data_IF_339177864735
#
_entry.id   IF_339177864735
#
_cell.length_a   1.000
_cell.length_b   1.000
_cell.length_c   1.000
_cell.angle_alpha   90.00
_cell.angle_beta   90.00
_cell.angle_gamma   90.00
#
_symmetry.space_group_name_H-M   'P 1'
#
loop_
_entity.id
_entity.type
_entity.pdbx_description
1 polymer ?
#
# COMPACT_ATOMS: atom_id res chain seq x y z
N UNK A 1 -20.81 32.41 -1.95
CA UNK A 1 -19.85 31.58 -1.72
C UNK A 1 -19.42 29.98 -1.92
N UNK A 2 -19.90 29.82 -2.72
CA UNK A 2 -20.10 28.42 -2.70
C UNK A 2 -18.49 27.70 -3.04
N UNK A 3 -18.35 26.58 -2.18
CA UNK A 3 -17.38 25.82 -2.00
C UNK A 3 -16.99 25.09 -3.85
N UNK A 4 -16.43 24.91 -4.03
CA UNK A 4 -16.21 24.42 -5.65
C UNK A 4 -16.44 22.36 -5.06
N UNK A 5 -16.65 22.34 -6.30
CA UNK A 5 -17.33 20.41 -6.09
C UNK A 5 -15.63 20.05 -5.89
N UNK A 6 -16.29 19.48 -4.44
CA UNK A 6 -15.14 18.50 -3.96
C UNK A 6 -14.87 17.24 -5.04
N UNK A 7 -13.44 17.71 -6.20
CA UNK A 7 -13.86 16.47 -7.41
C UNK A 7 -13.86 15.29 -6.67
N UNK A 8 -14.90 14.31 -7.06
CA UNK A 8 -14.90 12.99 -6.65
C UNK A 8 -13.46 12.09 -6.74
N UNK A 9 -12.60 12.23 -5.75
CA UNK A 9 -11.33 10.84 -6.18
C UNK A 9 -11.93 10.43 -5.68
N UNK A 10 -12.33 9.42 -7.07
CA UNK A 10 -12.29 8.00 -7.19
C UNK A 10 -11.15 7.35 -6.60
N UNK A 11 -11.18 6.85 -5.62
CA UNK A 11 -10.23 5.93 -5.11
C UNK A 11 -10.13 4.49 -6.25
N UNK A 12 -9.21 3.88 -6.22
CA UNK A 12 -8.90 2.74 -6.35
C UNK A 12 -10.23 1.37 -6.01
N UNK A 13 -10.44 0.74 -7.30
CA UNK A 13 -11.63 -0.51 -7.63
C UNK A 13 -10.79 -1.36 -6.59
N UNK A 14 -11.86 -1.95 -5.65
CA UNK A 14 -11.36 -3.10 -4.95
C UNK A 14 -10.22 -4.34 -5.33
N UNK A 15 -10.49 -4.45 -6.77
CA UNK A 15 -9.67 -5.61 -7.23
C UNK A 15 -8.56 -5.27 -7.58
N UNK A 16 -8.30 -3.72 -8.19
CA UNK A 16 -7.08 -3.24 -8.46
C UNK A 16 -6.02 -2.88 -7.19
N UNK A 17 -6.75 -2.34 -5.77
CA UNK A 17 -6.75 -2.82 -4.45
C UNK A 17 -6.29 -4.32 -4.07
N UNK A 18 -6.61 -4.99 -4.63
CA UNK A 18 -6.49 -6.33 -4.14
C UNK A 18 -5.07 -7.23 -4.99
N UNK A 19 -4.92 -6.17 -5.92
CA UNK A 19 -3.49 -6.83 -6.89
C UNK A 19 -2.50 -6.36 -6.73
N UNK A 20 -2.50 -5.45 -5.56
CA UNK A 20 -0.96 -5.23 -5.24
C UNK A 20 -0.27 -5.79 -4.51
N UNK A 21 0.60 -5.91 -4.36
CA UNK A 21 1.69 -7.14 -3.88
C UNK A 21 1.64 -7.03 -2.35
N UNK A 22 1.14 -7.89 -1.77
CA UNK A 22 1.39 -8.30 -0.44
C UNK A 22 2.58 -9.36 0.05
N UNK A 23 3.22 -8.93 1.11
CA UNK A 23 3.99 -9.91 1.70
C UNK A 23 3.64 -9.86 2.99
N UNK A 24 4.63 -11.01 3.42
CA UNK A 24 4.74 -11.16 4.87
C UNK A 24 5.84 -10.57 5.46
N UNK A 25 5.48 -9.57 6.74
CA UNK A 25 6.45 -9.20 7.16
C UNK A 25 7.96 -9.60 8.08
N UNK A 26 9.18 -9.47 7.60
CA UNK A 26 9.99 -10.44 8.46
C UNK A 26 10.76 -9.48 9.78
N UNK A 27 10.95 -8.21 9.28
CA UNK A 27 11.42 -7.14 10.60
C UNK A 27 10.89 -6.92 11.85
N UNK A 28 11.37 -6.26 12.30
CA UNK A 28 11.44 -5.46 13.66
C UNK A 28 11.15 -3.87 13.52
N UNK A 29 10.53 -3.02 13.98
CA UNK A 29 10.76 -1.17 14.12
C UNK A 29 10.23 -0.92 13.34
N UNK A 30 9.70 -1.37 12.02
CA UNK A 30 9.39 -0.58 11.09
C UNK A 30 7.37 -0.02 11.89
N UNK A 31 6.97 1.02 11.06
CA UNK A 31 5.48 1.71 12.21
C UNK A 31 4.92 2.15 10.43
N UNK A 32 3.68 1.67 11.03
CA UNK A 32 2.69 1.84 9.68
C UNK A 32 2.56 3.72 10.00
N UNK A 33 2.70 4.01 8.81
CA UNK A 33 2.19 5.50 8.51
C UNK A 33 0.95 6.00 8.75
N UNK A 34 -0.72 5.47 8.49
CA UNK A 34 -1.56 5.23 8.51
C UNK A 34 -2.14 5.25 10.10
N UNK A 35 -1.63 3.90 10.72
CA UNK A 35 -2.07 3.31 11.95
C UNK A 35 -1.41 4.34 12.95
N UNK A 36 0.06 4.93 12.71
CA UNK A 36 0.94 4.97 13.74
C UNK A 36 1.41 3.59 14.69
N UNK A 37 0.95 2.36 14.30
CA UNK A 37 1.00 1.50 15.32
C UNK A 37 2.62 0.40 14.06
N UNK A 38 2.88 0.04 15.36
CA UNK A 38 3.86 -1.05 15.15
C UNK A 38 3.53 -1.89 14.03
N UNK A 39 4.68 -2.00 12.88
CA UNK A 39 4.21 -3.25 12.18
C UNK A 39 5.25 -4.44 12.63
N UNK A 40 4.72 -5.90 13.19
CA UNK A 40 5.23 -6.76 13.82
C UNK A 40 5.84 -8.19 12.80
N UNK A 41 6.32 -9.03 12.72
CA UNK A 41 6.62 -9.59 12.48
C UNK A 41 5.75 -10.84 11.98
N UNK A 42 5.22 -11.02 10.85
CA UNK A 42 4.52 -12.08 10.47
C UNK A 42 2.95 -11.76 10.19
N UNK A 43 3.20 -10.45 9.67
CA UNK A 43 2.03 -9.23 10.03
C UNK A 43 1.61 -8.64 8.24
N UNK A 44 0.48 -8.61 7.60
CA UNK A 44 0.51 -8.73 5.87
C UNK A 44 0.75 -7.12 5.88
N UNK A 45 2.05 -6.48 5.17
CA UNK A 45 2.11 -5.83 4.71
C UNK A 45 2.18 -5.38 3.14
N UNK A 46 1.66 -4.41 2.83
CA UNK A 46 1.47 -3.52 1.20
C UNK A 46 2.78 -3.03 0.97
N UNK A 47 3.10 -2.85 0.04
CA UNK A 47 4.49 -2.45 -0.40
C UNK A 47 3.56 -1.53 -1.68
N UNK A 48 3.96 -0.32 -1.94
CA UNK A 48 3.64 0.47 -3.42
C UNK A 48 4.22 0.44 -4.09
N UNK A 49 3.84 0.06 -4.97
CA UNK A 49 5.29 -0.73 -6.28
C UNK A 49 6.30 0.96 -7.11
N UNK A 50 6.03 2.05 -6.94
CA UNK A 50 6.27 3.09 -7.54
C UNK A 50 7.30 3.67 -6.37
N UNK A 51 6.65 3.70 -5.33
CA UNK A 51 7.48 4.53 -4.12
C UNK A 51 8.36 4.19 -2.82
N UNK A 52 7.61 2.56 -3.26
CA UNK A 52 8.15 1.63 -1.57
C UNK A 52 7.90 1.86 -0.05
N UNK A 53 7.10 2.60 -0.10
CA UNK A 53 6.58 2.71 1.30
C UNK A 53 5.89 1.61 1.73
N UNK A 54 5.72 1.61 3.06
CA UNK A 54 5.17 0.16 3.72
C UNK A 54 3.99 0.69 4.73
N UNK A 55 2.86 -0.39 4.34
CA UNK A 55 1.53 0.19 5.11
C UNK A 55 1.02 -1.54 5.41
N UNK A 56 0.16 -1.30 6.90
CA UNK A 56 -0.03 -2.90 7.09
C UNK A 56 -1.46 -2.79 5.59
N UNK A 57 -1.33 -3.77 5.35
CA UNK A 57 -2.39 -4.47 4.07
C UNK A 57 -4.07 -3.58 4.42
N UNK A 58 -4.50 -4.10 5.71
CA UNK A 58 -6.01 -3.39 6.06
C UNK A 58 -5.79 -1.84 5.78
N UNK A 59 -4.92 -1.11 6.89
CA UNK A 59 -4.93 0.16 6.60
C UNK A 59 -4.69 1.09 5.50
N UNK A 60 -4.01 0.47 4.06
CA UNK A 60 -3.58 1.18 3.13
C UNK A 60 -5.02 0.57 1.99
N UNK A 61 -5.41 -0.77 2.17
CA UNK A 61 -6.80 -0.92 1.45
C UNK A 61 -7.50 0.08 1.93
N UNK A 62 -7.83 0.09 2.90
CA UNK A 62 -8.80 1.56 3.39
C UNK A 62 -8.75 2.73 3.07
N UNK A 63 -7.53 3.12 3.08
CA UNK A 63 -7.21 4.22 2.69
C UNK A 63 -7.07 4.71 0.64
N UNK A 64 -6.86 3.39 -0.14
CA UNK A 64 -6.57 2.77 -1.49
C UNK A 64 -8.39 3.45 -2.36
N UNK A 65 -9.42 3.12 -1.49
CA UNK A 65 -10.72 3.34 -1.54
C UNK A 65 -11.23 4.46 -1.54
N UNK A 66 -10.82 5.66 -1.42
CA UNK A 66 -10.90 6.98 -0.76
C UNK A 66 -9.84 7.85 -1.87
N UNK A 67 -8.80 7.60 -1.72
CA UNK A 67 -7.38 7.99 -2.25
C UNK A 67 -6.46 7.36 -3.08
N UNK A 68 -6.14 7.68 -4.60
CA UNK A 68 -5.50 6.72 -5.02
C UNK A 68 -4.25 7.05 -5.07
N UNK A 69 -3.27 8.33 -3.91
CA UNK A 69 -2.20 8.28 -3.95
C UNK A 69 -1.47 7.95 -2.69
N UNK A 70 -0.13 7.80 -2.39
CA UNK A 70 0.70 7.40 -1.06
C UNK A 70 0.21 8.14 -0.38
N UNK A 71 -0.41 8.06 0.90
CA UNK A 71 0.21 8.54 2.51
C UNK A 71 1.10 9.49 2.51
N UNK A 72 2.45 9.05 1.99
CA UNK A 72 3.89 9.54 2.38
C UNK A 72 3.88 10.63 1.62
N UNK A 73 4.06 10.14 0.64
CA UNK A 73 4.68 10.82 -0.67
C UNK A 73 3.76 11.53 -1.67
N UNK A 74 2.49 11.36 -2.03
CA UNK A 74 1.30 11.78 -2.62
C UNK A 74 1.43 11.10 -4.22
N UNK A 75 2.73 9.99 -4.31
CA UNK A 75 2.43 9.62 -5.38
C UNK A 75 1.88 8.88 -5.90
N UNK A 76 1.07 8.88 -7.13
CA UNK A 76 -0.11 8.10 -7.65
C UNK A 76 -0.14 6.39 -7.67
N UNK A 77 -0.82 5.79 -7.38
CA UNK A 77 -0.62 4.52 -6.78
C UNK A 77 -1.08 3.51 -8.16
N UNK A 78 -0.23 3.38 -8.89
CA UNK A 78 -0.89 2.64 -10.34
C UNK A 78 -0.96 1.07 -9.74
N UNK A 79 -2.00 0.12 -10.15
CA UNK A 79 -1.78 -1.25 -9.85
C UNK A 79 -1.42 -2.21 -11.41
N UNK A 80 0.06 -1.90 -11.25
CA UNK A 80 0.47 -2.65 -12.41
C UNK A 80 0.34 -4.17 -11.28
N UNK A 81 -0.22 -5.09 -11.85
CA UNK A 81 0.17 -6.47 -11.52
C UNK A 81 1.80 -7.07 -11.85
N UNK A 82 2.29 -6.61 -10.77
CA UNK A 82 3.96 -7.48 -11.01
C UNK A 82 4.07 -8.82 -10.34
N UNK A 83 3.50 -9.70 -11.22
CA UNK A 83 3.60 -11.01 -10.50
C UNK A 83 5.28 -11.38 -10.29
N UNK A 84 4.86 -11.30 -8.24
CA UNK A 84 5.75 -11.76 -7.55
C UNK A 84 5.81 -12.99 -7.55
N UNK A 85 7.10 -13.06 -8.32
CA UNK A 85 7.98 -15.06 -7.75
C UNK A 85 9.21 -14.24 -8.04
N UNK A 86 9.67 -14.04 -6.51
CA UNK A 86 11.17 -13.63 -6.21
C UNK A 86 11.33 -14.89 -4.91
N UNK A 87 11.68 -15.76 -5.96
CA UNK A 87 12.52 -17.06 -4.83
C UNK A 87 14.27 -16.33 -5.11
N UNK A 88 14.27 -15.96 -3.99
CA UNK A 88 15.84 -15.60 -3.33
C UNK A 88 16.09 -16.88 -3.13
N UNK A 89 16.45 -17.68 -4.09
CA UNK A 89 17.69 -19.25 -3.85
C UNK A 89 19.01 -18.78 -3.79
N UNK A 90 19.81 -18.61 -2.86
CA UNK A 90 20.75 -17.84 -3.13
C UNK A 90 21.04 -19.51 -2.74
N UNK A 91 21.85 -20.07 -3.44
CA UNK A 91 22.70 -21.20 -3.50
C UNK A 91 24.39 -21.57 -3.05
N UNK A 92 24.64 -22.24 -2.71
CA UNK A 92 25.90 -22.19 -1.96
C UNK A 92 26.44 -21.43 -0.74
#
# INVERSE_FOLDING_TARGET
MAAPPQEAVLGLGASAIASLPVYKYKKRGDECPVCLGEVKPKEKVKQLPVCTHLFHEGCIDVWLRSQRTCPVCRTLVNAVAVPTTVDIGVHA
#
